data_IF_179356245905
#
_entry.id   IF_179356245905
#
_cell.length_a   1.000
_cell.length_b   1.000
_cell.length_c   1.000
_cell.angle_alpha   90.00
_cell.angle_beta   90.00
_cell.angle_gamma   90.00
#
_symmetry.space_group_name_H-M   'P 1'
#
loop_
_entity.id
_entity.type
_entity.pdbx_description
1 polymer ?
#
# COMPACT_ATOMS: atom_id res chain seq x y z
N UNK A 1 39.25 90.47 -6.14
CA UNK A 1 39.30 89.87 -4.77
C UNK A 1 38.12 89.52 -4.40
N UNK A 2 37.32 88.54 -3.70
CA UNK A 2 35.93 87.70 -3.41
C UNK A 2 36.06 86.45 -3.44
N UNK A 3 36.33 85.65 -2.51
CA UNK A 3 36.61 84.46 -2.41
C UNK A 3 35.22 83.95 -1.96
N UNK A 4 34.77 82.64 -2.85
CA UNK A 4 33.65 82.04 -2.96
C UNK A 4 33.62 80.67 -2.27
N UNK A 5 32.75 80.84 -0.97
CA UNK A 5 32.11 79.68 -0.20
C UNK A 5 31.58 78.51 -0.59
N UNK A 6 32.55 77.49 -0.72
CA UNK A 6 31.85 76.46 -1.39
C UNK A 6 30.50 75.85 -0.32
N UNK A 7 29.37 75.23 -0.57
CA UNK A 7 28.69 74.31 0.45
C UNK A 7 28.80 73.00 0.16
N UNK A 8 29.11 72.11 0.79
CA UNK A 8 28.75 70.85 0.92
C UNK A 8 27.90 69.98 1.48
N UNK A 9 27.23 69.53 0.61
CA UNK A 9 25.61 68.88 1.02
C UNK A 9 25.71 67.44 1.32
N UNK A 10 25.89 67.43 2.73
CA UNK A 10 25.96 65.66 3.65
C UNK A 10 24.52 64.74 2.67
N UNK A 11 25.03 64.25 2.14
CA UNK A 11 23.90 62.80 1.42
C UNK A 11 23.85 61.77 2.60
N UNK A 12 22.78 61.71 3.27
CA UNK A 12 22.23 61.03 4.14
C UNK A 12 22.47 59.83 3.31
N UNK A 13 22.54 58.33 3.84
CA UNK A 13 22.62 57.21 3.38
C UNK A 13 21.37 56.49 3.63
N UNK A 14 20.36 56.11 3.78
CA UNK A 14 19.04 55.47 4.67
C UNK A 14 19.42 54.22 3.92
N UNK A 15 20.45 53.42 5.07
CA UNK A 15 20.59 51.92 5.03
C UNK A 15 19.28 51.23 5.33
N UNK A 16 19.08 50.30 4.47
CA UNK A 16 18.27 49.70 4.25
C UNK A 16 18.52 48.70 5.08
N UNK A 17 17.63 47.95 6.02
CA UNK A 17 17.82 47.26 7.34
C UNK A 17 17.82 46.00 6.70
N UNK A 18 18.32 45.02 6.60
CA UNK A 18 18.55 43.60 5.93
C UNK A 18 16.81 42.75 6.49
N UNK A 19 16.45 42.16 5.42
CA UNK A 19 15.00 41.19 5.60
C UNK A 19 15.46 40.36 6.92
N UNK A 20 14.72 40.05 7.34
CA UNK A 20 15.05 38.93 8.34
C UNK A 20 14.61 37.30 7.74
N UNK A 21 15.75 37.03 8.31
CA UNK A 21 16.00 35.63 7.98
C UNK A 21 14.55 34.67 7.77
N UNK A 22 14.46 33.44 7.15
CA UNK A 22 13.06 32.99 7.11
C UNK A 22 13.86 31.98 8.04
N UNK A 23 12.30 32.08 9.32
CA UNK A 23 12.10 31.23 10.44
C UNK A 23 12.47 29.47 9.85
N UNK A 24 13.19 28.91 10.61
CA UNK A 24 14.22 27.68 10.99
C UNK A 24 12.55 26.48 10.49
N UNK A 25 12.42 26.30 9.35
CA UNK A 25 10.90 25.06 8.98
C UNK A 25 11.25 24.47 10.27
N UNK A 26 10.37 24.48 10.93
CA UNK A 26 9.90 23.33 11.97
C UNK A 26 10.06 22.31 11.46
N UNK A 27 11.25 21.00 11.89
CA UNK A 27 10.64 19.77 10.95
C UNK A 27 9.95 19.23 12.07
N UNK A 28 8.55 18.90 11.09
CA UNK A 28 7.72 17.82 11.78
C UNK A 28 8.01 16.41 11.67
N UNK A 29 8.41 16.01 12.83
CA UNK A 29 8.78 14.80 13.14
C UNK A 29 8.07 13.60 12.25
N UNK A 30 6.52 13.73 12.20
CA UNK A 30 5.62 12.34 11.48
C UNK A 30 5.57 12.67 9.94
N UNK A 31 5.64 13.83 10.08
CA UNK A 31 6.14 14.07 8.02
C UNK A 31 7.35 13.66 7.43
N UNK A 32 8.28 13.76 8.32
CA UNK A 32 9.62 13.27 8.54
C UNK A 32 9.56 11.38 8.39
N UNK A 33 9.12 10.97 9.48
CA UNK A 33 8.73 9.55 9.72
C UNK A 33 8.22 8.37 8.78
N UNK A 34 7.12 9.50 8.13
CA UNK A 34 6.11 9.27 6.77
C UNK A 34 7.24 9.31 5.49
N UNK A 35 7.22 10.17 5.34
CA UNK A 35 8.51 10.53 4.21
C UNK A 35 9.20 9.07 4.14
N UNK A 36 10.49 8.90 5.29
CA UNK A 36 11.25 7.47 5.60
C UNK A 36 10.47 6.48 4.74
N UNK A 37 9.39 6.11 5.63
CA UNK A 37 8.32 4.99 5.44
C UNK A 37 7.70 4.66 4.03
N UNK A 38 7.58 5.93 3.45
CA UNK A 38 7.29 5.47 1.80
C UNK A 38 8.49 5.03 0.98
N UNK A 39 9.39 6.28 1.31
CA UNK A 39 10.41 5.77 0.66
C UNK A 39 11.03 4.42 0.69
N UNK A 40 10.73 3.80 1.96
CA UNK A 40 11.08 1.93 2.06
C UNK A 40 10.29 0.82 1.91
N UNK A 41 9.25 1.58 1.59
CA UNK A 41 7.95 0.71 1.02
C UNK A 41 7.89 0.44 -0.72
N UNK A 42 8.96 1.44 -1.20
CA UNK A 42 9.33 2.00 -3.04
C UNK A 42 10.56 0.71 -2.82
N UNK A 43 11.40 1.49 -2.12
CA UNK A 43 12.86 0.67 -2.06
C UNK A 43 12.58 -1.33 -1.84
N UNK A 44 11.87 -1.38 -0.96
CA UNK A 44 11.14 -2.70 -0.38
C UNK A 44 10.80 -3.75 -1.70
N UNK A 45 9.73 -2.89 -2.31
CA UNK A 45 8.99 -3.86 -3.38
C UNK A 45 10.23 -3.42 -4.74
N UNK A 46 11.06 -3.25 -5.14
CA UNK A 46 11.76 -2.88 -5.97
C UNK A 46 12.90 -4.31 -5.93
N UNK A 47 13.54 -4.50 -4.37
CA UNK A 47 14.76 -5.20 -4.33
C UNK A 47 14.31 -5.93 -3.10
N UNK A 48 13.59 -6.31 -2.69
CA UNK A 48 13.13 -7.06 -1.56
C UNK A 48 14.01 -6.44 -0.18
N UNK A 49 13.95 -7.12 1.15
CA UNK A 49 14.20 -7.28 2.00
C UNK A 49 15.97 -6.98 1.98
N UNK A 50 16.33 -7.96 1.34
CA UNK A 50 18.34 -8.30 0.97
C UNK A 50 18.67 -7.10 0.28
N UNK A 51 17.86 -6.65 -0.92
CA UNK A 51 18.45 -6.27 -1.80
C UNK A 51 18.38 -4.18 -1.18
N UNK A 52 17.83 -4.37 -0.78
CA UNK A 52 17.29 -2.33 -0.31
C UNK A 52 18.68 -2.37 0.03
N UNK A 53 18.59 -1.19 0.09
CA UNK A 53 19.44 0.08 0.48
C UNK A 53 19.33 1.33 1.72
N UNK A 54 19.92 1.16 2.89
CA UNK A 54 19.27 2.23 3.71
C UNK A 54 19.94 3.89 2.99
N UNK A 55 20.96 3.51 2.12
CA UNK A 55 21.08 4.82 1.54
C UNK A 55 20.34 5.43 0.43
N UNK A 56 19.50 4.39 -0.05
CA UNK A 56 18.76 4.96 -1.51
C UNK A 56 17.10 5.32 -0.82
N UNK A 57 16.78 4.62 0.35
CA UNK A 57 15.84 4.91 0.93
C UNK A 57 16.08 6.93 1.89
N UNK A 58 16.71 6.96 2.32
CA UNK A 58 16.93 8.78 2.81
C UNK A 58 17.29 9.26 1.76
N UNK A 59 18.06 8.76 0.54
CA UNK A 59 18.12 9.74 -0.81
C UNK A 59 16.60 10.25 -1.05
N UNK A 60 15.74 9.33 -1.45
CA UNK A 60 14.46 8.72 -1.79
C UNK A 60 13.29 9.68 -0.86
N UNK A 61 13.85 9.76 0.61
CA UNK A 61 12.90 10.27 1.69
C UNK A 61 13.65 11.89 1.87
N UNK A 62 14.63 12.20 1.21
CA UNK A 62 15.12 13.51 1.16
C UNK A 62 15.44 13.70 3.06
N UNK A 63 16.10 12.79 3.33
CA UNK A 63 16.58 12.15 4.86
C UNK A 63 18.23 11.69 5.30
N UNK A 64 18.33 11.27 6.27
CA UNK A 64 20.07 11.07 6.42
C UNK A 64 19.20 9.72 7.21
N UNK A 65 20.84 8.76 7.29
CA UNK A 65 20.46 7.29 8.10
C UNK A 65 20.55 7.47 9.65
N UNK A 66 20.64 8.56 10.28
CA UNK A 66 20.31 8.79 11.93
C UNK A 66 19.33 8.62 11.84
N UNK A 67 18.15 9.51 11.02
CA UNK A 67 17.06 9.71 11.20
C UNK A 67 16.08 8.07 10.99
N UNK A 68 16.11 7.16 10.14
CA UNK A 68 16.08 5.80 9.84
C UNK A 68 16.08 5.14 11.44
N UNK A 69 17.57 5.41 11.73
CA UNK A 69 17.45 4.66 13.21
C UNK A 69 17.14 4.78 14.37
N UNK A 70 16.84 6.37 14.11
CA UNK A 70 15.91 7.15 15.14
C UNK A 70 14.33 6.89 15.54
N UNK A 71 13.66 6.76 14.25
CA UNK A 71 12.29 6.33 14.13
C UNK A 71 11.76 4.94 14.39
N UNK A 72 13.08 3.99 13.36
CA UNK A 72 12.64 2.34 12.89
C UNK A 72 14.05 1.29 13.69
N UNK A 73 14.64 2.16 14.18
CA UNK A 73 16.04 1.50 15.38
C UNK A 73 16.65 0.84 13.95
N UNK A 74 16.25 -0.62 13.27
CA UNK A 74 16.92 -0.63 12.16
C UNK A 74 16.06 -1.19 10.91
N UNK A 75 17.07 -1.34 10.07
CA UNK A 75 16.25 -1.78 8.27
C UNK A 75 15.14 -2.92 8.50
N UNK A 76 15.26 -4.13 9.61
CA UNK A 76 14.13 -4.92 9.68
C UNK A 76 12.77 -4.57 10.37
N UNK A 77 13.01 -3.56 11.27
CA UNK A 77 11.95 -2.86 12.07
C UNK A 77 11.02 -2.45 10.95
N UNK A 78 12.04 -1.60 10.03
CA UNK A 78 11.29 -0.20 9.11
C UNK A 78 11.15 -1.20 7.80
N UNK A 79 11.48 -2.33 7.68
CA UNK A 79 10.51 -3.45 6.96
C UNK A 79 9.23 -3.77 7.56
N UNK A 80 9.05 -4.07 8.54
CA UNK A 80 8.01 -4.44 9.34
C UNK A 80 7.06 -3.41 9.04
N UNK A 81 7.48 -2.39 9.81
CA UNK A 81 6.67 -1.13 9.53
C UNK A 81 6.13 -0.46 8.43
N UNK A 82 6.68 -0.92 7.24
CA UNK A 82 6.29 -0.96 5.68
C UNK A 82 5.27 -1.91 5.52
N UNK A 83 5.32 -3.27 5.95
CA UNK A 83 4.44 -3.87 5.81
C UNK A 83 3.23 -3.61 6.62
N UNK A 84 3.15 -3.57 7.80
CA UNK A 84 1.93 -2.78 8.41
C UNK A 84 0.77 -1.99 7.88
N UNK A 85 1.96 -1.17 7.24
CA UNK A 85 1.60 0.10 6.61
C UNK A 85 0.76 -0.38 5.12
N UNK A 86 1.27 -1.35 4.47
CA UNK A 86 0.47 -1.52 3.79
C UNK A 86 -0.54 -2.68 4.00
N UNK A 87 -0.41 -3.38 4.62
CA UNK A 87 -1.63 -4.38 5.32
C UNK A 87 -2.76 -3.42 6.00
N UNK A 88 -2.34 -2.35 6.72
CA UNK A 88 -3.45 -0.91 6.93
C UNK A 88 -3.75 -0.15 5.72
N UNK A 89 -3.20 -0.36 4.59
CA UNK A 89 -3.49 0.65 3.75
C UNK A 89 -4.87 -0.56 2.64
N UNK A 90 -4.64 -1.50 2.91
CA UNK A 90 -5.59 -2.22 2.19
C UNK A 90 -7.00 -2.82 2.85
N UNK A 91 -6.97 -2.93 4.06
CA UNK A 91 -7.82 -3.35 4.87
C UNK A 91 -9.07 -1.85 4.98
N UNK A 92 -8.07 -1.10 5.03
CA UNK A 92 -8.53 0.47 5.29
C UNK A 92 -9.78 0.69 4.12
N UNK A 93 -9.04 -0.05 3.28
CA UNK A 93 -9.47 -0.05 1.66
C UNK A 93 -10.98 -0.69 1.34
N UNK A 94 -10.75 -2.12 2.09
CA UNK A 94 -11.98 -3.07 1.81
C UNK A 94 -13.18 -2.98 2.73
N UNK A 95 -13.18 -2.25 3.94
CA UNK A 95 -13.35 -0.95 5.14
C UNK A 95 -14.57 -0.69 4.36
N UNK A 96 -13.87 0.26 3.22
CA UNK A 96 -14.90 1.62 2.27
C UNK A 96 -15.78 0.72 1.23
N UNK A 97 -15.53 -0.64 1.23
CA UNK A 97 -16.85 -0.87 0.06
C UNK A 97 -18.04 -1.46 0.51
N UNK A 98 -18.28 -0.91 1.74
CA UNK A 98 -19.93 -0.87 2.69
C UNK A 98 -20.32 -2.43 1.79
N UNK A 99 -19.81 -3.24 2.13
CA UNK A 99 -21.01 -4.65 1.34
C UNK A 99 -22.15 -5.29 2.17
N UNK A 100 -22.43 -4.55 3.39
CA UNK A 100 -23.19 -4.71 3.75
C UNK A 100 -24.61 -4.21 3.25
N UNK A 101 -24.60 -3.28 2.68
CA UNK A 101 -25.45 -2.17 2.05
C UNK A 101 -25.93 -3.04 0.55
N UNK A 102 -25.09 -4.02 0.08
CA UNK A 102 -25.69 -5.01 -1.00
C UNK A 102 -26.41 -6.42 -1.25
N UNK A 103 -27.10 -6.45 -2.37
CA UNK A 103 -27.43 -8.26 -2.34
C UNK A 103 -25.96 -8.66 -2.29
N UNK A 104 -25.63 -9.74 -1.79
CA UNK A 104 -24.87 -11.05 -1.23
C UNK A 104 -24.10 -11.46 -2.84
N UNK A 105 -24.81 -11.39 -3.98
CA UNK A 105 -24.15 -11.86 -5.26
C UNK A 105 -22.98 -10.49 -5.52
N UNK A 106 -23.87 -9.71 -5.57
CA UNK A 106 -23.00 -7.99 -6.02
C UNK A 106 -21.87 -8.13 -4.91
N UNK A 107 -22.47 -7.75 -3.71
CA UNK A 107 -21.04 -7.75 -2.72
C UNK A 107 -20.02 -8.70 -2.89
N UNK A 108 -20.30 -9.74 -2.65
CA UNK A 108 -19.29 -10.77 -3.53
C UNK A 108 -18.26 -10.51 -4.83
N UNK A 109 -19.20 -10.12 -5.47
CA UNK A 109 -18.50 -9.56 -7.26
C UNK A 109 -17.84 -8.32 -6.89
N UNK A 110 -18.11 -7.38 -5.69
CA UNK A 110 -17.21 -6.13 -5.45
C UNK A 110 -16.55 -6.37 -4.76
N UNK A 111 -15.82 -7.53 -3.64
CA UNK A 111 -14.75 -7.93 -3.15
C UNK A 111 -13.86 -8.47 -4.13
N UNK A 112 -14.62 -9.71 -4.93
CA UNK A 112 -13.43 -10.44 -6.18
C UNK A 112 -12.91 -9.12 -7.47
N UNK A 113 -13.94 -8.53 -7.64
CA UNK A 113 -13.13 -7.05 -8.33
C UNK A 113 -12.30 -6.19 -7.69
N UNK A 114 -12.82 -6.02 -6.28
CA UNK A 114 -11.85 -4.58 -5.53
C UNK A 114 -10.14 -5.13 -4.93
N UNK A 115 -10.37 -6.70 -4.72
CA UNK A 115 -9.31 -7.37 -4.47
C UNK A 115 -8.18 -7.72 -5.35
N UNK A 116 -9.26 -8.05 -7.02
CA UNK A 116 -8.05 -7.60 -8.36
C UNK A 116 -7.28 -6.06 -8.31
N UNK A 117 -8.51 -5.39 -8.62
CA UNK A 117 -8.26 -4.13 -8.70
C UNK A 117 -6.90 -3.77 -8.12
N UNK A 118 -7.65 -3.52 -6.33
CA UNK A 118 -6.20 -3.32 -5.48
C UNK A 118 -4.55 -3.51 -5.73
N UNK A 119 -4.82 -5.31 -6.22
CA UNK A 119 -3.11 -6.05 -6.29
C UNK A 119 -2.85 -5.26 -7.75
N UNK A 120 -3.24 -4.99 -8.64
CA UNK A 120 -3.15 -4.16 -10.19
C UNK A 120 -2.38 -2.57 -9.70
N UNK A 121 -3.05 -1.78 -8.95
CA UNK A 121 -2.75 -0.71 -8.78
C UNK A 121 -2.04 -0.45 -7.42
N UNK A 122 -1.21 -1.73 -6.75
CA UNK A 122 -0.66 -1.97 -5.77
C UNK A 122 0.33 -2.77 -5.64
N UNK A 123 1.36 -2.84 -6.71
CA UNK A 123 2.04 -4.07 -7.13
C UNK A 123 3.02 -4.50 -5.76
N UNK A 124 3.60 -3.09 -5.99
CA UNK A 124 4.29 -3.21 -3.93
C UNK A 124 3.88 -4.08 -3.10
N UNK A 125 2.56 -4.32 -2.78
CA UNK A 125 2.11 -5.49 -2.05
C UNK A 125 2.43 -6.49 -2.18
N UNK A 126 2.00 -7.19 -3.46
CA UNK A 126 2.46 -8.73 -3.80
C UNK A 126 4.30 -8.41 -3.42
N UNK A 127 5.01 -7.35 -3.92
CA UNK A 127 6.67 -7.83 -4.06
C UNK A 127 6.53 -8.15 -2.25
N UNK A 128 6.08 -7.04 -1.21
CA UNK A 128 6.55 -7.39 -0.05
C UNK A 128 5.73 -8.66 0.50
N UNK A 129 5.06 -8.85 0.85
CA UNK A 129 4.30 -10.56 0.71
C UNK A 129 5.65 -11.55 0.47
N UNK A 130 6.13 -11.69 -0.93
CA UNK A 130 6.77 -12.64 -1.57
C UNK A 130 8.06 -12.41 -0.55
N UNK A 131 8.78 -11.02 -0.62
CA UNK A 131 9.69 -11.16 0.65
C UNK A 131 9.58 -11.72 1.66
N UNK A 132 8.45 -11.24 2.18
CA UNK A 132 8.30 -11.80 3.65
C UNK A 132 7.87 -13.48 3.85
N UNK A 133 7.29 -13.85 2.82
CA UNK A 133 7.38 -15.64 2.71
C UNK A 133 8.77 -15.99 2.84
N UNK A 134 9.66 -15.09 2.26
CA UNK A 134 11.22 -15.61 1.56
C UNK A 134 11.30 -15.98 2.95
N UNK A 135 10.94 -14.59 3.75
CA UNK A 135 11.68 -14.84 5.34
C UNK A 135 10.58 -15.80 6.30
N UNK A 136 10.25 -16.91 5.47
CA UNK A 136 8.84 -17.40 6.94
C UNK A 136 7.94 -16.47 8.11
N UNK A 137 7.58 -15.39 7.18
CA UNK A 137 6.48 -14.65 8.17
C UNK A 137 7.54 -14.33 9.37
N UNK A 138 8.92 -14.08 9.37
CA UNK A 138 9.36 -13.80 10.96
C UNK A 138 9.35 -12.24 11.50
N UNK A 139 9.25 -11.45 10.82
CA UNK A 139 8.56 -10.17 10.52
C UNK A 139 7.56 -10.24 10.96
N UNK A 140 6.42 -10.52 10.63
CA UNK A 140 4.87 -10.61 10.78
C UNK A 140 4.38 -11.27 11.95
N UNK A 141 5.37 -12.15 12.25
CA UNK A 141 4.95 -12.96 13.86
C UNK A 141 4.89 -11.99 15.05
N UNK A 142 5.95 -10.90 14.78
CA UNK A 142 6.04 -9.87 16.10
C UNK A 142 5.09 -8.54 15.91
N UNK A 143 3.87 -8.46 14.88
CA UNK A 143 3.13 -7.76 14.64
C UNK A 143 1.51 -7.84 15.33
N UNK A 144 1.41 -7.63 16.47
CA UNK A 144 -0.04 -7.51 16.83
C UNK A 144 -1.05 -7.08 15.74
N UNK A 145 -0.33 -5.72 15.48
CA UNK A 145 -1.24 -4.93 14.84
C UNK A 145 -2.13 -5.91 13.31
N UNK A 146 -1.02 -6.45 12.87
CA UNK A 146 -1.39 -7.27 11.58
C UNK A 146 -2.65 -8.02 11.90
N UNK A 147 -2.04 -9.10 12.87
CA UNK A 147 -3.02 -9.74 13.62
C UNK A 147 -5.02 -9.26 13.83
N UNK A 148 -4.63 -8.28 14.47
CA UNK A 148 -5.77 -7.38 14.61
C UNK A 148 -6.41 -7.13 13.16
N UNK A 149 -5.78 -6.61 12.54
CA UNK A 149 -6.51 -5.81 11.20
C UNK A 149 -7.66 -6.96 10.21
N UNK A 150 -7.22 -8.26 10.87
CA UNK A 150 -7.71 -9.16 9.58
C UNK A 150 -9.32 -9.81 10.05
N UNK A 151 -9.55 -9.33 11.49
CA UNK A 151 -10.59 -10.08 12.14
C UNK A 151 -11.86 -8.95 11.18
N UNK A 152 -11.87 -7.83 11.30
CA UNK A 152 -12.38 -6.84 10.49
C UNK A 152 -13.27 -7.84 8.84
N UNK A 153 -12.43 -8.11 8.55
CA UNK A 153 -12.27 -8.77 6.89
C UNK A 153 -12.96 -9.62 7.35
N UNK A 154 -12.77 -10.49 7.82
CA UNK A 154 -13.35 -11.99 8.02
C UNK A 154 -14.65 -11.68 8.74
N UNK A 155 -14.98 -10.94 9.41
CA UNK A 155 -16.54 -11.04 10.42
C UNK A 155 -17.24 -10.43 8.90
N UNK A 156 -17.00 -9.76 8.00
CA UNK A 156 -17.37 -9.00 6.84
C UNK A 156 -18.10 -9.82 5.71
N UNK A 157 -17.24 -11.06 5.18
CA UNK A 157 -17.01 -12.31 4.53
C UNK A 157 -18.36 -12.95 5.14
N UNK A 158 -17.91 -13.19 6.82
CA UNK A 158 -19.57 -14.25 6.97
C UNK A 158 -20.86 -13.63 6.94
N UNK A 159 -20.51 -12.07 7.45
CA UNK A 159 -21.92 -11.96 7.26
C UNK A 159 -22.51 -11.86 5.59
N UNK A 160 -21.74 -11.29 4.63
CA UNK A 160 -21.95 -12.15 3.68
C UNK A 160 -22.53 -13.27 2.99
N UNK A 161 -21.53 -13.99 3.68
CA UNK A 161 -22.29 -15.48 3.41
C UNK A 161 -23.32 -15.96 4.00
N UNK A 162 -23.57 -15.32 5.21
CA UNK A 162 -24.92 -15.62 5.84
C UNK A 162 -26.06 -15.05 5.38
N UNK A 163 -25.84 -13.92 4.90
CA UNK A 163 -27.01 -13.41 4.10
C UNK A 163 -27.39 -13.83 2.85
N UNK A 164 -26.25 -14.26 2.45
CA UNK A 164 -26.62 -15.02 0.67
C UNK A 164 -27.18 -16.73 0.90
N UNK A 165 -26.83 -17.16 2.34
CA UNK A 165 -27.26 -18.39 2.63
C UNK A 165 -28.89 -18.19 2.85
N UNK A 166 -29.27 -17.09 3.82
CA UNK A 166 -30.75 -16.94 4.21
C UNK A 166 -31.54 -16.51 2.72
N UNK A 167 -31.12 -16.20 1.93
CA UNK A 167 -31.82 -15.52 0.56
C UNK A 167 -31.79 -16.80 -0.54
N UNK A 168 -31.12 -18.10 0.04
CA UNK A 168 -30.93 -19.16 -1.01
C UNK A 168 -30.35 -19.23 -2.56
N UNK A 169 -29.34 -17.90 -2.15
CA UNK A 169 -28.45 -17.59 -3.38
C UNK A 169 -27.29 -18.42 -3.23
N UNK A 170 -26.48 -18.73 -1.73
CA UNK A 170 -25.28 -18.95 -1.68
C UNK A 170 -25.51 -20.50 -1.14
N UNK A 171 -24.64 -21.18 -1.20
CA UNK A 171 -24.52 -22.96 -0.60
C UNK A 171 -24.32 -22.93 1.21
N UNK A 172 -24.55 -23.04 1.83
CA UNK A 172 -23.83 -23.76 3.16
C UNK A 172 -22.63 -24.36 3.33
N UNK A 173 -22.31 -23.72 4.25
CA UNK A 173 -20.60 -24.64 4.86
C UNK A 173 -19.26 -24.28 4.13
N UNK A 174 -20.01 -22.90 3.90
CA UNK A 174 -18.39 -21.82 2.73
C UNK A 174 -17.60 -21.25 4.04
N UNK A 175 -16.67 -22.02 4.32
CA UNK A 175 -15.41 -21.04 5.39
C UNK A 175 -14.67 -19.65 5.07
N UNK A 176 -15.07 -18.80 5.38
CA UNK A 176 -14.72 -17.49 5.46
C UNK A 176 -13.39 -17.36 4.91
N UNK A 177 -12.58 -18.12 5.59
CA UNK A 177 -11.30 -17.22 5.78
C UNK A 177 -10.80 -18.22 4.63
N UNK A 178 -11.06 -19.28 4.27
CA UNK A 178 -10.80 -20.33 2.59
C UNK A 178 -10.96 -19.84 1.38
N UNK A 179 -12.22 -19.18 1.61
CA UNK A 179 -12.70 -18.07 0.72
C UNK A 179 -11.42 -16.68 0.00
N UNK A 180 -12.02 -16.18 1.45
CA UNK A 180 -10.64 -15.20 1.49
C UNK A 180 -9.33 -15.50 0.65
N UNK A 181 -8.92 -16.57 1.09
CA UNK A 181 -7.31 -17.23 0.71
C UNK A 181 -7.76 -17.90 -0.69
N UNK A 182 -8.86 -18.08 -1.20
CA UNK A 182 -8.95 -18.87 -2.95
C UNK A 182 -8.85 -16.92 -3.44
N UNK A 183 -9.86 -16.39 -3.00
CA UNK A 183 -9.72 -14.62 -3.78
C UNK A 183 -8.64 -14.19 -3.85
N UNK A 184 -7.98 -14.26 -2.60
CA UNK A 184 -6.84 -13.78 -2.74
C UNK A 184 -5.66 -14.47 -3.99
N UNK A 185 -5.17 -15.48 -3.79
CA UNK A 185 -4.69 -16.36 -4.32
C UNK A 185 -5.01 -16.26 -5.84
N UNK A 186 -6.22 -16.21 -6.32
CA UNK A 186 -6.50 -16.15 -8.01
C UNK A 186 -5.93 -15.15 -8.21
N UNK A 187 -5.98 -13.92 -7.75
CA UNK A 187 -5.41 -12.62 -8.01
C UNK A 187 -3.58 -12.76 -8.37
N UNK A 188 -3.66 -12.71 -7.07
CA UNK A 188 -1.92 -13.03 -5.77
C UNK A 188 -1.41 -13.70 -7.43
N UNK A 189 -1.63 -15.34 -7.23
CA UNK A 189 -0.76 -16.17 -8.35
C UNK A 189 -0.36 -15.81 -9.53
N UNK A 190 -1.55 -14.85 -10.40
CA UNK A 190 -1.70 -14.17 -11.58
C UNK A 190 -0.40 -13.24 -11.58
N UNK A 191 -0.80 -12.29 -11.09
CA UNK A 191 0.26 -11.06 -11.05
C UNK A 191 1.70 -11.54 -10.63
N UNK A 192 1.59 -12.04 -9.47
CA UNK A 192 3.26 -12.42 -8.79
C UNK A 192 4.29 -13.22 -9.98
N UNK A 193 3.12 -14.09 -10.73
CA UNK A 193 4.11 -14.99 -11.56
C UNK A 193 3.93 -14.58 -13.58
N UNK A 194 3.55 -13.05 -13.32
CA UNK A 194 2.60 -12.81 -14.46
C UNK A 194 3.99 -12.82 -15.57
N UNK A 195 5.62 -12.52 -15.13
CA UNK A 195 6.56 -12.97 -16.36
C UNK A 195 6.75 -14.52 -17.03
N UNK A 196 6.64 -15.18 -15.85
CA UNK A 196 7.12 -16.66 -16.14
C UNK A 196 5.87 -17.37 -16.57
N UNK A 197 4.92 -16.89 -16.35
CA UNK A 197 3.26 -17.30 -17.02
C UNK A 197 3.47 -17.25 -18.47
N UNK A 198 3.37 -15.84 -18.57
CA UNK A 198 3.49 -14.96 -19.94
C UNK A 198 4.76 -15.76 -20.73
N UNK A 199 5.86 -16.02 -20.46
CA UNK A 199 6.89 -17.26 -20.96
C UNK A 199 6.17 -18.24 -21.59
N UNK A 200 5.84 -18.92 -20.29
CA UNK A 200 5.32 -19.97 -20.45
C UNK A 200 4.29 -20.60 -21.10
N UNK A 201 3.47 -19.62 -21.52
CA UNK A 201 1.93 -19.70 -22.14
C UNK A 201 2.65 -19.05 -23.85
N UNK A 202 3.43 -18.25 -23.99
CA UNK A 202 3.58 -17.25 -25.20
C UNK A 202 2.15 -16.48 -25.33
N UNK A 203 2.17 -15.99 -24.21
CA UNK A 203 0.94 -15.05 -23.79
C UNK A 203 1.04 -13.78 -23.20
N UNK A 204 1.05 -12.30 -24.00
CA UNK A 204 1.20 -11.22 -22.74
C UNK A 204 -0.26 -11.26 -21.93
N UNK A 205 0.01 -11.60 -20.84
CA UNK A 205 -1.06 -12.16 -19.72
C UNK A 205 -1.36 -10.33 -18.96
N UNK A 206 -0.12 -9.49 -19.11
CA UNK A 206 -0.89 -8.21 -18.38
C UNK A 206 -1.40 -7.11 -19.90
N UNK A 207 -1.76 -7.63 -21.01
CA UNK A 207 -2.38 -6.64 -22.03
C UNK A 207 -4.03 -6.60 -21.18
N UNK A 208 -4.38 -5.19 -21.63
CA UNK A 208 -5.65 -5.16 -21.14
C UNK A 208 -6.91 -6.10 -20.99
N UNK A 209 -6.86 -6.49 -22.37
CA UNK A 209 -7.76 -7.78 -22.57
C UNK A 209 -7.63 -9.10 -21.68
N UNK A 210 -6.27 -9.43 -21.80
CA UNK A 210 -6.05 -10.63 -20.63
C UNK A 210 -6.60 -10.06 -19.15
N UNK A 211 -6.32 -8.61 -18.59
CA UNK A 211 -6.72 -8.46 -17.26
C UNK A 211 -8.03 -8.87 -17.16
N UNK A 212 -9.14 -8.00 -18.62
CA UNK A 212 -10.31 -8.25 -17.89
C UNK A 212 -10.75 -10.06 -18.57
N UNK A 213 -10.36 -10.67 -18.94
CA UNK A 213 -10.66 -12.52 -19.17
C UNK A 213 -10.21 -12.58 -17.75
N UNK A 214 -8.88 -12.35 -17.02
CA UNK A 214 -9.11 -12.75 -15.42
C UNK A 214 -9.88 -12.72 -14.34
N UNK A 215 -10.15 -11.20 -14.78
CA UNK A 215 -11.27 -10.54 -13.21
C UNK A 215 -12.60 -11.46 -14.08
N UNK A 216 -12.79 -11.67 -14.79
CA UNK A 216 -14.15 -12.01 -15.23
C UNK A 216 -14.45 -13.87 -14.80
N UNK A 217 -12.97 -14.61 -15.34
CA UNK A 217 -12.83 -15.33 -15.16
C UNK A 217 -12.71 -16.22 -13.44
N UNK A 218 -12.24 -15.03 -12.62
CA UNK A 218 -12.01 -15.19 -11.17
C UNK A 218 -13.28 -15.06 -10.40
N UNK A 219 -13.94 -13.83 -11.26
CA UNK A 219 -15.58 -13.89 -10.62
C UNK A 219 -16.26 -14.70 -10.89
N UNK A 220 -16.39 -15.90 -12.01
CA UNK A 220 -17.19 -16.89 -12.48
C UNK A 220 -16.99 -18.10 -11.26
N UNK A 221 -15.41 -18.36 -11.31
CA UNK A 221 -15.07 -19.11 -10.37
C UNK A 221 -15.49 -18.81 -8.91
N UNK A 222 -15.49 -17.88 -8.27
CA UNK A 222 -15.85 -17.40 -6.97
C UNK A 222 -17.40 -17.92 -7.10
N UNK A 223 -18.15 -17.13 -7.49
CA UNK A 223 -19.50 -17.48 -7.88
C UNK A 223 -19.89 -19.02 -7.81
N UNK A 224 -19.62 -19.37 -8.68
CA UNK A 224 -19.86 -20.89 -9.53
C UNK A 224 -19.77 -21.63 -7.88
N UNK A 225 -18.66 -21.31 -7.03
CA UNK A 225 -18.44 -22.39 -6.51
C UNK A 225 -19.52 -21.65 -4.85
N UNK A 226 -19.59 -20.44 -4.75
CA UNK A 226 -20.55 -20.29 -4.21
C UNK A 226 -22.06 -20.36 -4.21
N UNK A 227 -22.47 -20.83 -5.56
CA UNK A 227 -24.03 -21.01 -6.05
C UNK A 227 -24.71 -22.28 -5.22
N UNK A 228 -25.60 -22.24 -4.75
CA UNK A 228 -26.54 -23.26 -4.82
C UNK A 228 -26.42 -24.18 -5.44
N UNK A 229 -25.84 -25.78 -5.25
CA UNK A 229 -26.30 -26.82 -6.32
C UNK A 229 -27.29 -27.34 -6.65
N UNK A 230 -28.46 -27.51 -7.55
CA UNK A 230 -29.47 -27.61 -7.42
C UNK A 230 -29.77 -29.18 -7.30
#
# INVERSE_FOLDING_TARGET
MAQAKKSAAAGARTGKAPAPAPAPVRRDPERTRARILEAARIEFAQRGLGGARVDQITARAGSNKRMIYYYFGNKEALFLAALESAYEHIRKAEQSLKLTDLDPVEGMRRMVRFTWEYYLAHPEFITLLNSENLHRARHLKRSKEIQALHSPLVAMLEDLLARGQRSGVFRRGVDAVQLYISIAALGYFYLSNNHTLSTIFGRDLMRPQALQQRLAHMTDLVLGYLAKKR
#
